data_IF_521783121836
#
_entry.id   IF_521783121836
#
_cell.length_a   1.000
_cell.length_b   1.000
_cell.length_c   1.000
_cell.angle_alpha   90.00
_cell.angle_beta   90.00
_cell.angle_gamma   90.00
#
_symmetry.space_group_name_H-M   'P 1'
#
loop_
_entity.id
_entity.type
_entity.pdbx_description
1 polymer ?
#
# COMPACT_ATOMS: atom_id res chain seq x y z
N UNK A 1 12.76 -4.19 -9.31
CA UNK A 1 11.55 -3.36 -10.03
C UNK A 1 12.68 -1.58 -10.04
N UNK A 2 12.09 -1.31 -11.53
CA UNK A 2 13.10 -0.21 -11.97
C UNK A 2 11.35 0.92 -11.47
N UNK A 3 12.26 2.13 -11.15
CA UNK A 3 10.96 3.28 -11.97
C UNK A 3 9.86 3.10 -12.81
N UNK A 4 10.26 3.12 -14.23
CA UNK A 4 9.74 2.75 -15.19
C UNK A 4 8.49 1.55 -15.10
N UNK A 5 9.29 0.56 -14.31
CA UNK A 5 8.28 -0.69 -13.85
C UNK A 5 7.35 -0.16 -13.12
N UNK A 6 7.84 0.32 -11.54
CA UNK A 6 6.07 1.22 -11.26
C UNK A 6 5.34 2.23 -11.79
N UNK A 7 5.71 3.14 -12.76
CA UNK A 7 4.47 4.13 -13.43
C UNK A 7 3.81 2.96 -13.89
N UNK A 8 4.29 2.10 -14.93
CA UNK A 8 3.26 1.04 -15.68
C UNK A 8 2.38 0.33 -14.52
N UNK A 9 2.59 -0.12 -13.64
CA UNK A 9 2.13 -0.81 -12.58
C UNK A 9 0.84 0.17 -12.40
N UNK A 10 1.05 1.60 -12.06
CA UNK A 10 -0.13 2.02 -11.22
C UNK A 10 -0.81 3.19 -12.52
N UNK A 11 0.10 3.70 -13.21
CA UNK A 11 -0.40 4.18 -14.61
C UNK A 11 -1.48 4.00 -15.38
N UNK A 12 -3.05 4.67 -15.18
CA UNK A 12 -3.93 4.21 -16.40
C UNK A 12 -4.89 3.34 -15.43
N UNK A 13 -4.59 3.01 -14.23
CA UNK A 13 -5.19 1.92 -13.79
C UNK A 13 -6.52 2.37 -13.35
N UNK A 14 -7.62 1.32 -13.63
CA UNK A 14 -9.27 1.60 -12.95
C UNK A 14 -9.19 1.23 -11.92
N UNK A 15 -8.34 0.66 -11.03
CA UNK A 15 -8.92 0.04 -9.86
C UNK A 15 -8.32 0.73 -8.74
N UNK A 16 -6.82 1.33 -9.02
CA UNK A 16 -6.51 1.73 -8.25
C UNK A 16 -6.61 2.90 -7.04
N UNK A 17 -7.14 3.84 -7.45
CA UNK A 17 -7.73 4.94 -6.62
C UNK A 17 -9.03 4.40 -6.47
N UNK A 18 -9.61 3.66 -7.01
CA UNK A 18 -11.49 3.13 -6.23
C UNK A 18 -10.75 2.14 -5.05
N UNK A 19 -9.48 1.76 -4.89
CA UNK A 19 -9.28 0.37 -4.08
C UNK A 19 -8.45 0.93 -2.82
N UNK A 20 -7.20 2.04 -3.04
CA UNK A 20 -6.97 3.04 -2.19
C UNK A 20 -6.93 4.42 -1.81
N UNK A 21 -7.23 5.42 -2.30
CA UNK A 21 -7.75 6.38 -2.11
C UNK A 21 -9.47 6.64 -1.41
N UNK A 22 -9.82 5.99 -2.90
CA UNK A 22 -11.77 6.31 -2.07
C UNK A 22 -12.13 5.88 -0.85
N UNK A 23 -11.53 4.63 0.11
CA UNK A 23 -11.45 4.22 1.06
C UNK A 23 -11.48 5.50 2.31
N UNK A 24 -10.50 6.13 1.91
CA UNK A 24 -10.13 7.16 2.42
C UNK A 24 -10.96 8.81 2.57
N UNK A 25 -12.04 8.95 0.89
CA UNK A 25 -12.78 9.66 1.17
C UNK A 25 -13.11 10.51 2.45
N UNK A 26 -13.66 10.14 3.10
CA UNK A 26 -13.78 10.90 4.85
C UNK A 26 -13.04 12.13 5.37
N UNK A 27 -11.50 11.89 4.41
CA UNK A 27 -10.12 12.57 5.12
C UNK A 27 -10.16 13.41 4.05
N UNK A 28 -10.14 13.16 2.74
CA UNK A 28 -10.15 14.01 1.64
C UNK A 28 -10.57 13.49 0.23
N UNK A 29 -12.33 14.63 0.54
CA UNK A 29 -12.99 13.69 -0.64
C UNK A 29 -12.64 14.20 -2.32
N UNK A 30 -11.97 14.58 -2.63
CA UNK A 30 -11.25 14.18 -3.83
C UNK A 30 -10.14 13.10 -4.13
N UNK A 31 -11.18 12.16 -4.04
CA UNK A 31 -10.62 10.60 -3.85
C UNK A 31 -10.30 10.05 -5.40
N UNK A 32 -10.54 10.48 -6.43
CA UNK A 32 -10.00 10.37 -7.73
C UNK A 32 -8.44 10.39 -7.99
N UNK A 33 -8.03 9.31 -8.99
CA UNK A 33 -7.02 10.24 -9.24
C UNK A 33 -6.45 10.62 -11.06
N UNK A 34 -5.85 11.39 -11.15
CA UNK A 34 -5.51 11.69 -12.50
C UNK A 34 -4.26 11.74 -13.19
N UNK A 35 -4.23 10.61 -13.90
CA UNK A 35 -2.57 10.75 -14.89
C UNK A 35 -2.14 11.25 -15.22
N UNK A 36 -1.03 12.06 -15.22
CA UNK A 36 -0.32 12.97 -16.06
C UNK A 36 1.16 11.95 -16.89
N UNK A 37 0.62 12.28 -17.94
CA UNK A 37 1.83 11.27 -19.12
C UNK A 37 2.87 12.66 -19.54
N UNK A 38 2.68 13.71 -18.78
CA UNK A 38 3.91 14.27 -19.27
C UNK A 38 5.37 14.49 -17.82
N UNK A 39 4.55 14.11 -16.63
CA UNK A 39 4.78 13.93 -15.31
C UNK A 39 5.37 12.90 -14.91
N UNK A 40 4.83 11.90 -15.42
CA UNK A 40 4.64 10.46 -14.81
C UNK A 40 4.71 10.41 -13.55
N UNK A 41 2.89 11.12 -13.06
CA UNK A 41 2.95 11.64 -11.61
C UNK A 41 1.25 11.83 -11.79
N UNK A 42 0.64 11.23 -11.07
CA UNK A 42 -1.12 11.56 -10.41
C UNK A 42 -0.60 13.70 -10.12
N UNK A 43 -1.95 13.82 -11.11
CA UNK A 43 -1.84 15.24 -11.31
C UNK A 43 -2.01 16.27 -9.08
N UNK A 44 -1.55 16.92 -8.28
CA UNK A 44 -1.96 17.18 -7.41
C UNK A 44 -3.31 17.68 -7.53
N UNK A 45 -4.24 17.46 -6.51
CA UNK A 45 -5.84 18.43 -6.88
C UNK A 45 -5.78 18.97 -5.40
N UNK A 46 -6.74 20.00 -4.96
CA UNK A 46 -7.27 20.62 -3.90
C UNK A 46 -7.96 18.89 -2.72
N UNK A 47 -8.00 19.14 -1.75
CA UNK A 47 -8.56 17.69 -0.76
C UNK A 47 -8.52 16.77 -1.50
N UNK A 48 -7.24 16.37 -2.08
CA UNK A 48 -6.86 14.86 -2.59
C UNK A 48 -5.74 14.35 -1.77
N UNK A 49 -5.71 13.03 -2.84
CA UNK A 49 -4.38 12.09 -1.74
C UNK A 49 -3.20 12.07 -2.78
N UNK A 50 -3.68 12.77 -3.89
CA UNK A 50 -2.90 12.67 -5.21
C UNK A 50 -1.32 13.07 -5.13
N UNK A 51 -1.01 14.04 -4.47
CA UNK A 51 0.87 14.52 -3.71
C UNK A 51 1.14 13.53 -3.01
N UNK A 52 0.02 13.16 -2.23
CA UNK A 52 0.94 12.13 -0.99
C UNK A 52 1.09 10.30 -1.58
N UNK A 53 0.33 10.00 -2.39
CA UNK A 53 0.17 9.01 -3.64
C UNK A 53 1.68 9.16 -4.16
N UNK A 54 2.52 10.08 -4.68
CA UNK A 54 3.24 10.38 -5.61
C UNK A 54 4.43 10.57 -4.64
N UNK A 55 4.76 11.12 -3.62
CA UNK A 55 5.66 11.24 -2.35
C UNK A 55 6.12 9.57 -2.41
N UNK A 56 4.54 8.59 -1.90
CA UNK A 56 5.06 7.58 -1.48
C UNK A 56 5.74 6.74 -2.59
N UNK A 57 4.93 6.73 -4.01
CA UNK A 57 5.46 6.56 -5.17
C UNK A 57 6.81 6.47 -5.20
N UNK A 58 7.71 7.85 -4.98
CA UNK A 58 8.74 7.95 -4.91
C UNK A 58 9.91 7.35 -4.27
N UNK A 59 9.27 7.26 -2.88
CA UNK A 59 9.92 6.45 -1.72
C UNK A 59 9.90 5.07 -2.27
N UNK A 60 8.60 4.09 -2.38
CA UNK A 60 8.61 2.96 -3.19
C UNK A 60 10.03 2.62 -4.05
N UNK A 61 10.49 3.67 -5.08
CA UNK A 61 11.20 3.23 -5.87
C UNK A 61 12.72 3.23 -5.34
N UNK A 62 13.10 3.86 -3.92
CA UNK A 62 14.28 3.67 -3.15
C UNK A 62 14.43 2.75 -1.94
N UNK A 63 12.94 2.21 -1.37
CA UNK A 63 13.38 1.15 -0.72
C UNK A 63 13.55 -0.16 -1.00
N UNK A 64 14.64 -0.39 -0.47
CA UNK A 64 15.05 -1.78 -1.05
C UNK A 64 14.11 -2.96 -0.93
N UNK A 65 14.19 -4.10 -2.13
CA UNK A 65 13.51 -5.22 -2.14
C UNK A 65 13.42 -5.62 -1.35
N UNK A 66 12.77 -6.28 -0.48
CA UNK A 66 12.73 -7.50 0.61
C UNK A 66 12.97 -8.75 -0.20
N UNK A 67 13.89 -9.63 0.51
CA UNK A 67 13.87 -11.05 0.43
C UNK A 67 12.81 -11.96 0.51
N UNK A 68 11.91 -11.69 1.31
CA UNK A 68 10.82 -12.23 1.53
C UNK A 68 9.89 -11.50 2.42
N UNK A 69 8.93 -10.58 1.33
CA UNK A 69 7.92 -9.36 1.80
C UNK A 69 6.87 -9.87 3.02
N UNK A 70 6.60 -11.14 3.24
CA UNK A 70 6.13 -11.94 4.10
C UNK A 70 6.73 -11.44 5.70
N UNK A 71 7.72 -11.08 5.93
CA UNK A 71 8.39 -11.02 6.98
C UNK A 71 8.09 -9.72 7.50
N UNK A 72 7.55 -8.46 6.51
CA UNK A 72 7.79 -7.15 6.76
C UNK A 72 6.15 -7.78 7.37
N UNK A 73 5.20 -8.37 6.62
CA UNK A 73 3.76 -8.18 7.31
C UNK A 73 3.53 -9.05 8.69
N UNK A 74 4.48 -9.99 8.45
CA UNK A 74 4.86 -10.56 10.01
C UNK A 74 5.28 -9.95 10.93
N UNK A 75 6.01 -8.75 10.15
CA UNK A 75 6.44 -7.28 11.58
C UNK A 75 5.50 -6.61 12.26
N UNK A 76 4.32 -6.30 11.14
CA UNK A 76 3.25 -5.85 11.53
C UNK A 76 2.28 -6.67 12.01
N UNK A 77 2.13 -8.07 12.01
CA UNK A 77 0.87 -8.72 12.60
C UNK A 77 1.25 -9.40 14.33
N UNK A 78 2.73 -9.35 14.19
CA UNK A 78 3.50 -9.47 15.76
C UNK A 78 3.31 -8.48 16.91
N UNK A 79 3.55 -7.10 16.22
CA UNK A 79 3.31 -5.59 16.67
C UNK A 79 1.52 -5.85 17.14
N UNK A 80 1.10 -6.12 16.62
CA UNK A 80 -0.80 -6.29 16.82
C UNK A 80 -1.23 -7.16 18.22
N UNK A 81 -0.51 -8.56 17.63
CA UNK A 81 -0.59 -9.84 18.89
C UNK A 81 0.53 -9.18 20.15
N UNK A 82 1.16 -8.44 20.10
CA UNK A 82 1.69 -8.29 21.13
C UNK A 82 1.70 -6.81 22.20
N UNK A 83 1.08 -6.21 20.97
CA UNK A 83 0.67 -4.28 22.10
C UNK A 83 -0.46 -4.44 22.06
N UNK A 84 -1.56 -5.28 21.21
CA UNK A 84 -2.86 -4.75 21.16
C UNK A 84 -3.35 -6.35 21.69
N UNK A 85 -2.90 -7.24 22.11
CA UNK A 85 -3.32 -8.44 22.74
C UNK A 85 -4.45 -9.00 21.87
N UNK A 86 -4.60 -8.89 20.35
CA UNK A 86 -5.28 -9.50 19.24
C UNK A 86 -4.94 -10.94 19.07
N UNK A 87 -6.24 -12.24 19.59
CA UNK A 87 -6.35 -13.31 19.19
C UNK A 87 -6.18 -13.84 17.59
N UNK A 88 -4.85 -13.62 17.32
CA UNK A 88 -4.79 -14.06 15.70
C UNK A 88 -3.49 -15.10 15.93
N UNK A 89 -3.85 -16.32 14.85
CA UNK A 89 -2.73 -16.76 14.71
C UNK A 89 -2.19 -17.25 13.19
N UNK A 90 -0.99 -17.67 13.22
CA UNK A 90 -0.91 -18.06 11.91
C UNK A 90 -1.05 -19.26 11.16
N UNK A 91 -1.40 -19.70 10.36
CA UNK A 91 -2.12 -20.81 9.86
C UNK A 91 -1.85 -20.64 8.29
N UNK A 92 -1.24 -21.87 8.17
CA UNK A 92 -1.04 -22.15 6.42
C UNK A 92 -0.62 -20.63 5.92
N UNK A 93 0.69 -20.22 6.62
CA UNK A 93 1.14 -18.75 6.07
C UNK A 93 0.32 -17.65 6.05
N UNK A 94 -0.92 -17.58 6.64
CA UNK A 94 -1.99 -16.67 6.51
C UNK A 94 -2.08 -16.29 7.89
N UNK A 95 -2.25 -15.08 8.56
CA UNK A 95 -2.74 -14.43 9.91
C UNK A 95 -4.32 -15.03 9.66
N UNK A 96 -4.89 -15.50 10.26
CA UNK A 96 -6.22 -16.07 10.51
C UNK A 96 -6.93 -15.41 11.89
N UNK A 97 -7.47 -14.03 11.84
CA UNK A 97 -8.12 -13.71 13.13
C UNK A 97 -9.24 -12.91 12.11
N UNK A 98 -9.71 -11.27 12.73
CA UNK A 98 -10.47 -10.94 12.45
C UNK A 98 -9.93 -9.84 11.14
N UNK A 99 -10.37 -9.60 9.72
CA UNK A 99 -10.06 -8.61 9.10
C UNK A 99 -8.75 -8.59 8.97
N UNK A 100 -7.92 -8.95 7.72
CA UNK A 100 -6.49 -8.83 7.47
C UNK A 100 -6.08 -7.19 7.26
N UNK A 101 -7.08 -6.77 6.95
CA UNK A 101 -7.01 -5.06 6.97
C UNK A 101 -6.98 -4.43 8.38
N UNK A 102 -7.59 -4.70 9.10
CA UNK A 102 -7.13 -4.44 10.76
C UNK A 102 -6.04 -4.61 11.46
N UNK A 103 -5.37 -5.51 11.40
CA UNK A 103 -4.61 -6.01 11.52
C UNK A 103 -3.06 -5.31 11.17
N UNK A 104 -3.29 -5.28 9.95
CA UNK A 104 -1.85 -4.49 9.05
C UNK A 104 -2.31 -2.94 9.75
N UNK A 105 -3.45 -2.42 9.74
CA UNK A 105 -3.77 -0.97 10.08
C UNK A 105 -3.22 -0.76 11.61
N UNK A 106 -3.73 -1.75 12.57
CA UNK A 106 -3.37 -1.64 13.56
C UNK A 106 -2.02 -2.09 13.80
N UNK A 107 -1.34 -2.67 13.15
CA UNK A 107 0.20 -3.26 13.46
C UNK A 107 0.81 -1.88 12.77
N UNK A 108 0.47 -1.12 12.04
CA UNK A 108 1.39 -0.11 11.37
C UNK A 108 1.31 1.22 12.27
N UNK A 109 0.98 1.55 13.10
CA UNK A 109 0.81 2.28 14.56
C UNK A 109 2.18 2.09 15.16
N UNK A 110 2.82 1.07 15.47
CA UNK A 110 4.47 0.84 15.91
C UNK A 110 5.31 0.83 14.67
N UNK A 111 5.05 1.14 13.15
CA UNK A 111 5.72 0.93 12.24
C UNK A 111 6.65 2.54 12.34
N UNK A 112 8.23 2.38 12.63
CA UNK A 112 8.34 3.45 12.68
C UNK A 112 8.44 4.50 10.81
N UNK A 113 8.63 5.59 10.22
CA UNK A 113 8.17 6.10 9.01
C UNK A 113 7.97 4.96 8.46
N UNK A 114 7.03 4.05 8.74
CA UNK A 114 6.71 3.06 7.50
C UNK A 114 7.03 1.98 7.18
N UNK A 115 8.54 1.84 7.50
CA UNK A 115 9.00 0.89 6.73
C UNK A 115 9.09 -0.15 6.50
N UNK A 116 7.94 -0.66 7.34
CA UNK A 116 6.96 -2.10 6.67
C UNK A 116 6.42 -2.21 6.05
N UNK A 117 5.67 -0.97 6.09
CA UNK A 117 4.64 -0.88 4.60
C UNK A 117 4.94 -0.99 3.85
N UNK A 118 6.11 0.02 3.44
CA UNK A 118 6.97 0.43 2.35
C UNK A 118 7.46 -1.10 1.50
N UNK A 119 8.09 -1.58 2.37
CA UNK A 119 8.96 -2.66 2.44
C UNK A 119 7.81 -3.93 1.21
N UNK A 120 6.55 -4.28 2.44
CA UNK A 120 5.86 -5.41 2.21
C UNK A 120 4.96 -4.72 0.64
N UNK A 121 4.67 -3.29 0.36
CA UNK A 121 4.16 -3.27 -0.68
C UNK A 121 5.22 -3.35 -1.87
N UNK A 122 6.19 -2.86 -1.49
CA UNK A 122 7.43 -2.81 -2.93
C UNK A 122 7.77 -4.32 -2.87
N UNK A 123 7.60 -5.25 -2.08
CA UNK A 123 7.44 -6.90 -2.88
C UNK A 123 6.54 -7.50 -3.15
N UNK A 124 5.60 -6.76 -2.76
CA UNK A 124 4.31 -7.22 -3.64
C UNK A 124 4.22 -7.09 -5.18
N UNK A 125 4.60 -5.54 -5.42
CA UNK A 125 4.50 -5.18 -6.39
C UNK A 125 5.39 -5.79 -7.57
N UNK A 126 6.71 -5.84 -7.13
CA UNK A 126 7.87 -6.48 -7.74
C UNK A 126 7.80 -8.15 -7.72
N UNK A 127 6.89 -8.80 -6.94
CA UNK A 127 6.24 -10.24 -7.00
C UNK A 127 5.56 -10.39 -8.17
N UNK A 128 4.39 -9.28 -8.09
CA UNK A 128 3.38 -9.57 -9.29
C UNK A 128 3.57 -8.94 -10.84
N UNK A 129 4.86 -8.34 -11.04
CA UNK A 129 5.43 -7.85 -12.03
C UNK A 129 6.59 -9.20 -12.28
N UNK A 130 7.03 -9.49 -11.31
CA UNK A 130 7.57 -11.28 -11.88
C UNK A 130 6.61 -12.57 -12.48
N UNK A 131 5.60 -11.82 -12.04
CA UNK A 131 4.59 -13.40 -12.37
C UNK A 131 3.71 -13.20 -13.73
N UNK A 132 4.13 -11.57 -14.33
CA UNK A 132 3.80 -11.30 -15.76
C UNK A 132 2.04 -10.44 -15.12
N UNK A 133 2.02 -9.89 -14.15
CA UNK A 133 1.41 -9.01 -13.25
C UNK A 133 1.49 -7.36 -13.56
N UNK A 134 1.86 -6.63 -15.08
CA UNK A 134 2.37 -5.98 -14.88
C UNK A 134 1.66 -4.43 -14.79
N UNK A 135 0.01 -4.32 -14.84
CA UNK A 135 -0.46 -3.01 -14.10
C UNK A 135 -1.01 -3.40 -12.62
N UNK A 136 -1.30 -2.39 -11.82
CA UNK A 136 -2.29 -3.11 -10.48
C UNK A 136 -3.88 -3.42 -11.03
N UNK A 137 -4.26 -3.92 -12.02
CA UNK A 137 -5.57 -4.00 -12.87
C UNK A 137 -5.57 -5.75 -13.03
N UNK A 138 -3.83 -5.98 -13.16
CA UNK A 138 -3.90 -7.27 -13.51
C UNK A 138 -3.84 -8.46 -12.54
N UNK A 139 -3.31 -7.63 -11.49
CA UNK A 139 -3.51 -8.58 -10.09
C UNK A 139 -4.22 -9.81 -10.27
N UNK A 140 -3.93 -11.05 -9.50
CA UNK A 140 -4.85 -11.13 -8.38
C UNK A 140 -5.86 -10.67 -7.47
N UNK A 141 -7.19 -10.91 -7.41
CA UNK A 141 -8.28 -9.96 -6.73
C UNK A 141 -7.59 -10.47 -5.11
N UNK A 142 -7.08 -10.92 -4.79
CA UNK A 142 -6.65 -11.35 -3.48
C UNK A 142 -5.32 -10.93 -3.00
N UNK A 143 -4.19 -10.40 -4.00
CA UNK A 143 -3.28 -9.88 -4.04
C UNK A 143 -3.30 -8.45 -4.21
N UNK A 144 -3.96 -7.88 -4.54
CA UNK A 144 -4.23 -6.66 -5.33
C UNK A 144 -5.30 -5.93 -4.26
N UNK A 145 -6.47 -6.76 -3.11
CA UNK A 145 -6.58 -5.98 -2.42
C UNK A 145 -5.81 -5.87 -1.43
N UNK A 146 -5.01 -6.75 -1.07
CA UNK A 146 -3.90 -6.61 0.25
C UNK A 146 -3.03 -5.49 0.11
N UNK A 147 -2.77 -5.47 -0.96
CA UNK A 147 -1.75 -4.24 -1.71
C UNK A 147 -2.34 -3.22 -1.49
N UNK A 148 -3.67 -2.82 -2.02
CA UNK A 148 -4.49 -1.67 -1.52
C UNK A 148 -4.48 -1.56 -0.40
N UNK A 149 -4.40 -1.95 0.41
CA UNK A 149 -4.97 -1.83 2.34
C UNK A 149 -3.54 -1.75 2.65
N UNK A 150 -2.26 -1.81 2.25
CA UNK A 150 -1.06 -1.46 2.49
C UNK A 150 -0.88 -0.34 2.23
N UNK A 151 -1.06 0.16 1.05
CA UNK A 151 -0.99 1.52 0.46
C UNK A 151 -2.01 2.40 0.98
N UNK A 152 -3.51 2.18 1.22
CA UNK A 152 -4.20 2.91 2.64
C UNK A 152 -3.38 3.34 3.73
N UNK A 153 -3.02 2.20 4.28
CA UNK A 153 -2.79 2.56 5.79
C UNK A 153 -1.70 3.33 5.78
N UNK A 154 -1.00 3.23 5.01
CA UNK A 154 0.36 4.44 4.58
C UNK A 154 0.06 5.96 4.60
N UNK A 155 -1.23 6.18 3.48
CA UNK A 155 -1.65 7.23 3.14
C UNK A 155 -2.57 7.95 4.32
N UNK A 156 -3.36 6.98 5.39
CA UNK A 156 -4.22 7.25 6.26
C UNK A 156 -3.15 7.74 7.37
N UNK A 157 -1.88 7.07 7.61
CA UNK A 157 -1.06 7.68 8.53
C UNK A 157 -0.61 9.15 7.95
N UNK A 158 0.09 9.13 6.77
CA UNK A 158 0.13 10.59 6.43
C UNK A 158 -0.63 11.71 6.47
N UNK A 159 -2.54 11.17 6.20
CA UNK A 159 -3.34 12.24 6.62
C UNK A 159 -3.22 12.94 7.89
N UNK A 160 -1.95 12.85 9.24
CA UNK A 160 -2.45 13.39 10.22
C UNK A 160 -1.34 14.30 9.71
N UNK A 161 -0.31 14.75 9.02
CA UNK A 161 0.67 15.90 8.14
C UNK A 161 0.02 16.96 7.26
N UNK A 162 -1.15 16.37 6.99
CA UNK A 162 -2.02 17.27 6.44
C UNK A 162 -2.67 18.74 7.22
N UNK A 163 -2.63 18.35 8.23
CA UNK A 163 -2.81 20.27 9.04
C UNK A 163 -2.52 21.09 8.52
#
# INVERSE_FOLDING_TARGET
MTEQDLIKFVKHSELFDYMVTRPLWHILPNWELTWDDNTDHFIPEEDSFAEKVNEMLDELIVTPIPDNYHDNEDILAEHVQQNLNWNIIKVHGRWISCDYQDVINQGSFGDEEQKNLLSAAKGRIETAIKHGQSNFDDMEYGHQRILAMVLASILYQRSNDIV
#
